data_IF_356450646487
#
_entry.id   IF_356450646487
#
_cell.length_a   1.000
_cell.length_b   1.000
_cell.length_c   1.000
_cell.angle_alpha   90.00
_cell.angle_beta   90.00
_cell.angle_gamma   90.00
#
_symmetry.space_group_name_H-M   'P 1'
#
loop_
_entity.id
_entity.type
_entity.pdbx_description
1 polymer ?
#
# COMPACT_ATOMS: atom_id res chain seq x y z
N UNK A 1 15.79 -16.10 -73.61
CA UNK A 1 15.41 -16.30 -71.75
C UNK A 1 16.24 -16.19 -70.60
N UNK A 2 15.96 -15.10 -70.13
CA UNK A 2 17.21 -14.50 -69.43
C UNK A 2 16.83 -15.01 -68.16
N UNK A 3 17.23 -16.27 -66.80
CA UNK A 3 17.37 -16.26 -65.79
C UNK A 3 18.04 -15.38 -64.89
N UNK A 4 17.04 -14.53 -64.66
CA UNK A 4 17.00 -13.61 -63.05
C UNK A 4 17.14 -14.37 -62.07
N UNK A 5 18.90 -14.09 -61.83
CA UNK A 5 19.20 -15.07 -60.29
C UNK A 5 18.86 -14.48 -59.05
N UNK A 6 17.71 -14.66 -58.07
CA UNK A 6 17.61 -13.77 -57.03
C UNK A 6 18.18 -14.43 -56.20
N UNK A 7 19.06 -13.38 -55.61
CA UNK A 7 20.01 -13.57 -54.08
C UNK A 7 19.06 -13.62 -53.09
N UNK A 8 19.07 -14.20 -52.33
CA UNK A 8 18.28 -14.36 -50.74
C UNK A 8 19.24 -13.78 -49.98
N UNK A 9 18.85 -12.77 -49.16
CA UNK A 9 19.74 -12.35 -48.27
C UNK A 9 19.24 -12.74 -46.83
N UNK A 10 20.64 -13.77 -46.52
CA UNK A 10 19.75 -14.27 -45.05
C UNK A 10 20.64 -13.30 -44.12
N UNK A 11 19.33 -13.13 -42.86
CA UNK A 11 19.28 -12.47 -42.19
C UNK A 11 19.85 -13.15 -40.55
N UNK A 12 21.04 -12.60 -40.00
CA UNK A 12 21.27 -13.42 -38.83
C UNK A 12 20.27 -12.89 -38.11
N UNK A 13 19.62 -13.76 -37.04
CA UNK A 13 18.82 -13.91 -35.95
C UNK A 13 19.90 -13.43 -34.91
N UNK A 14 18.88 -13.79 -33.52
CA UNK A 14 19.66 -13.26 -32.28
C UNK A 14 20.18 -14.59 -31.82
N UNK A 15 21.68 -14.21 -31.23
CA UNK A 15 22.44 -15.41 -30.88
C UNK A 15 22.21 -15.59 -29.25
N UNK A 16 22.76 -17.12 -28.92
CA UNK A 16 22.07 -17.35 -27.58
C UNK A 16 22.93 -16.54 -26.62
N UNK A 17 24.37 -15.87 -27.03
CA UNK A 17 25.36 -14.82 -25.88
C UNK A 17 24.21 -14.02 -26.09
N UNK A 18 23.48 -13.33 -26.58
CA UNK A 18 22.71 -11.87 -26.54
C UNK A 18 21.61 -12.20 -26.21
N UNK A 19 20.96 -13.54 -25.23
CA UNK A 19 19.74 -13.78 -24.51
C UNK A 19 20.54 -13.85 -23.01
N UNK A 20 21.73 -14.76 -23.41
CA UNK A 20 22.12 -15.00 -22.03
C UNK A 20 23.25 -13.99 -21.13
N UNK A 21 23.67 -12.62 -22.11
CA UNK A 21 24.16 -11.25 -21.43
C UNK A 21 23.07 -11.01 -21.31
N UNK A 22 21.80 -10.76 -21.55
CA UNK A 22 20.28 -9.88 -21.55
C UNK A 22 20.06 -10.31 -19.83
N UNK A 23 19.73 -11.57 -19.44
CA UNK A 23 19.83 -12.33 -18.68
C UNK A 23 20.52 -12.08 -17.41
N UNK A 24 21.77 -12.05 -17.84
CA UNK A 24 23.08 -11.85 -16.49
C UNK A 24 22.52 -10.11 -16.32
N UNK A 25 22.35 -9.45 -17.12
CA UNK A 25 22.10 -7.62 -17.26
C UNK A 25 21.00 -7.35 -16.08
N UNK A 26 19.86 -8.07 -16.72
CA UNK A 26 18.35 -8.00 -15.86
C UNK A 26 18.51 -8.55 -14.49
N UNK A 27 19.16 -9.59 -14.75
CA UNK A 27 19.47 -10.52 -13.12
C UNK A 27 20.07 -9.50 -11.96
N UNK A 28 21.11 -8.71 -12.79
CA UNK A 28 21.80 -7.93 -11.81
C UNK A 28 20.90 -6.76 -11.17
N UNK A 29 20.23 -6.53 -11.90
CA UNK A 29 19.37 -4.74 -11.64
C UNK A 29 17.76 -5.42 -10.91
N UNK A 30 17.59 -6.65 -11.24
CA UNK A 30 16.77 -7.23 -9.75
C UNK A 30 17.40 -7.64 -8.49
N UNK A 31 18.45 -8.31 -8.33
CA UNK A 31 19.02 -8.08 -7.27
C UNK A 31 19.21 -6.74 -6.52
N UNK A 32 19.33 -5.33 -7.21
CA UNK A 32 18.93 -4.44 -6.95
C UNK A 32 18.00 -3.39 -6.24
N UNK A 33 16.87 -4.20 -7.08
CA UNK A 33 15.86 -3.08 -7.22
C UNK A 33 14.49 -3.43 -6.13
N UNK A 34 14.70 -5.19 -5.88
CA UNK A 34 13.95 -6.14 -4.91
C UNK A 34 14.38 -5.54 -3.73
N UNK A 35 15.38 -5.35 -2.94
CA UNK A 35 15.51 -4.92 -1.57
C UNK A 35 15.09 -3.43 -1.54
N UNK A 36 15.12 -2.58 -2.49
CA UNK A 36 15.02 -1.36 -2.41
C UNK A 36 13.13 -0.74 -2.70
N UNK A 37 12.67 -1.86 -3.80
CA UNK A 37 10.90 -1.56 -3.28
C UNK A 37 10.33 -2.17 -2.03
N UNK A 38 11.23 -3.34 -2.10
CA UNK A 38 10.32 -4.33 -1.00
C UNK A 38 10.41 -3.08 0.68
N UNK A 39 11.56 -2.64 0.98
CA UNK A 39 11.97 -2.16 2.40
C UNK A 39 10.62 -0.83 2.23
N UNK A 40 11.10 0.04 1.17
CA UNK A 40 9.86 1.20 0.72
C UNK A 40 8.45 0.92 0.90
N UNK A 41 7.93 -0.20 0.48
CA UNK A 41 6.70 -0.78 0.82
C UNK A 41 6.04 -1.32 2.38
N UNK A 42 7.03 -1.72 2.79
CA UNK A 42 6.96 -1.93 4.31
C UNK A 42 6.89 -0.71 5.08
N UNK A 43 7.65 0.35 4.97
CA UNK A 43 7.71 1.29 5.43
C UNK A 43 6.93 2.63 5.35
N UNK A 44 6.09 2.59 4.28
CA UNK A 44 4.88 3.20 3.47
C UNK A 44 3.97 2.41 4.11
N UNK A 45 3.65 1.73 4.61
CA UNK A 45 2.71 0.98 5.12
C UNK A 45 2.57 0.56 6.84
N UNK A 46 3.94 0.80 7.13
CA UNK A 46 3.53 1.37 8.69
C UNK A 46 3.56 2.93 9.29
N UNK A 47 3.50 3.44 8.24
CA UNK A 47 3.58 4.78 8.37
C UNK A 47 2.22 5.27 8.14
N UNK A 48 1.59 4.92 7.09
CA UNK A 48 0.09 4.64 6.83
C UNK A 48 -0.94 4.46 7.79
N UNK A 49 -0.05 3.31 8.70
CA UNK A 49 -0.96 2.70 9.65
C UNK A 49 -0.56 3.90 11.04
N UNK A 50 0.56 4.67 11.30
CA UNK A 50 0.70 5.51 12.27
C UNK A 50 -0.47 6.95 12.19
N UNK A 51 -0.26 7.44 10.65
CA UNK A 51 -0.92 8.53 10.75
C UNK A 51 -1.95 7.89 10.40
N UNK A 52 -2.84 6.83 9.98
CA UNK A 52 -4.17 6.91 10.50
C UNK A 52 -4.24 6.95 11.84
N UNK A 53 -4.33 6.22 12.71
CA UNK A 53 -4.36 5.96 13.89
C UNK A 53 -4.08 7.64 14.66
N UNK A 54 -3.04 8.46 14.23
CA UNK A 54 -2.76 9.83 14.89
C UNK A 54 -4.67 10.24 14.16
N UNK A 55 -4.86 10.35 13.00
CA UNK A 55 -5.92 10.85 12.07
C UNK A 55 -7.32 10.68 13.34
N UNK A 56 -7.81 8.84 13.69
CA UNK A 56 -8.77 8.96 14.09
C UNK A 56 -8.72 9.40 15.54
N UNK A 57 -7.61 9.36 16.30
CA UNK A 57 -7.24 9.57 17.65
C UNK A 57 -7.71 11.25 18.23
N UNK A 58 -7.48 12.34 16.72
CA UNK A 58 -7.66 13.64 16.62
C UNK A 58 -9.39 13.42 16.22
N UNK A 59 -9.78 12.58 15.66
CA UNK A 59 -11.36 12.75 15.53
C UNK A 59 -12.28 12.30 16.32
N UNK A 60 -11.37 11.74 17.41
CA UNK A 60 -12.00 11.59 18.56
C UNK A 60 -11.92 12.50 19.79
N UNK A 61 -10.84 13.29 19.48
CA UNK A 61 -10.82 14.10 20.63
C UNK A 61 -11.24 15.73 20.39
N UNK A 62 -11.53 15.20 19.40
CA UNK A 62 -12.33 16.88 18.24
C UNK A 62 -13.97 16.74 18.73
N UNK A 63 -14.46 15.44 19.06
CA UNK A 63 -15.73 14.99 18.89
C UNK A 63 -16.09 14.96 20.52
N UNK A 64 -14.90 14.59 21.20
CA UNK A 64 -15.08 15.47 22.88
C UNK A 64 -15.07 16.57 23.21
N UNK A 65 -14.26 17.58 22.72
CA UNK A 65 -14.08 19.02 22.98
C UNK A 65 -15.58 19.65 22.25
N UNK A 66 -16.12 18.89 21.42
CA UNK A 66 -17.45 19.50 20.89
C UNK A 66 -18.36 19.41 21.77
N UNK A 67 -18.57 17.80 22.28
CA UNK A 67 -19.53 17.77 23.21
C UNK A 67 -19.65 17.28 24.86
N UNK A 68 -18.84 18.13 25.12
CA UNK A 68 -18.48 18.88 27.05
C UNK A 68 -18.93 18.06 27.54
N UNK A 69 -17.67 16.56 27.75
CA UNK A 69 -17.38 15.99 28.84
C UNK A 69 -17.91 15.16 30.21
N UNK A 70 -19.44 15.01 29.98
CA UNK A 70 -20.88 14.82 30.75
C UNK A 70 -20.92 13.54 29.98
N UNK A 71 -21.05 12.81 29.00
CA UNK A 71 -21.54 11.51 29.00
C UNK A 71 -20.46 10.78 28.95
N UNK A 72 -20.40 9.99 29.71
CA UNK A 72 -19.23 8.91 29.44
C UNK A 72 -19.88 7.75 28.57
N UNK A 73 -20.56 8.32 27.85
CA UNK A 73 -20.41 7.14 26.34
C UNK A 73 -19.75 6.63 25.69
N UNK A 74 -19.21 5.02 25.82
CA UNK A 74 -18.10 4.33 25.10
C UNK A 74 -17.85 4.83 23.57
N UNK A 75 -17.64 5.87 23.37
CA UNK A 75 -17.33 6.41 22.00
C UNK A 75 -17.09 4.96 20.79
N UNK A 76 -18.06 4.79 19.93
CA UNK A 76 -17.78 3.24 19.66
C UNK A 76 -17.70 4.03 17.99
N UNK A 77 -17.30 3.09 17.17
CA UNK A 77 -17.24 2.98 15.80
C UNK A 77 -18.53 3.93 14.83
N UNK A 78 -19.61 3.26 15.55
CA UNK A 78 -21.11 3.57 15.52
C UNK A 78 -21.69 5.31 15.14
N UNK A 79 -21.42 5.37 16.54
CA UNK A 79 -21.36 7.12 17.17
C UNK A 79 -20.63 7.82 16.45
N UNK A 80 -19.40 7.04 16.18
CA UNK A 80 -18.52 8.51 14.84
C UNK A 80 -18.54 8.64 13.96
N UNK A 81 -19.09 7.21 13.20
CA UNK A 81 -19.65 7.33 11.93
C UNK A 81 -21.00 8.10 11.80
N UNK A 82 -21.37 7.56 12.58
CA UNK A 82 -23.44 8.47 12.63
C UNK A 82 -22.95 9.75 13.04
N UNK A 83 -21.97 10.34 13.98
CA UNK A 83 -21.53 12.00 14.17
C UNK A 83 -20.88 12.89 13.07
N UNK A 84 -20.68 11.77 12.13
CA UNK A 84 -20.18 12.62 10.29
C UNK A 84 -18.34 12.44 10.86
N UNK A 85 -17.87 11.73 11.98
CA UNK A 85 -16.27 11.78 11.92
C UNK A 85 -15.71 10.91 11.90
N UNK A 86 -16.22 9.77 11.08
CA UNK A 86 -15.62 8.90 10.22
C UNK A 86 -16.28 8.68 9.29
N UNK A 87 -15.48 8.34 7.53
CA UNK A 87 -16.02 7.72 6.44
C UNK A 87 -16.16 6.00 6.00
N UNK A 88 -17.07 5.93 5.57
CA UNK A 88 -16.93 4.14 5.62
C UNK A 88 -15.61 3.97 5.17
N UNK A 89 -14.79 4.38 3.88
CA UNK A 89 -13.50 3.92 3.48
C UNK A 89 -12.69 3.73 4.58
N UNK A 90 -12.73 4.77 5.84
CA UNK A 90 -11.47 4.84 7.48
C UNK A 90 -12.11 3.75 7.78
N UNK A 91 -13.61 3.46 7.77
CA UNK A 91 -13.89 2.04 8.73
C UNK A 91 -13.31 0.64 8.07
N UNK A 92 -13.26 0.16 6.70
CA UNK A 92 -12.90 -0.48 5.35
C UNK A 92 -11.41 -0.32 6.28
N UNK A 93 -10.91 0.68 5.93
CA UNK A 93 -9.25 0.46 6.54
C UNK A 93 -8.95 -0.03 7.51
N UNK A 94 -9.71 0.40 8.74
CA UNK A 94 -9.58 0.09 10.33
C UNK A 94 -9.90 -2.08 10.37
N UNK A 95 -10.37 -1.94 9.71
CA UNK A 95 -11.18 -3.79 9.24
C UNK A 95 -9.49 -4.53 8.47
N UNK A 96 -9.37 -4.06 7.96
CA UNK A 96 -8.14 -4.45 7.09
C UNK A 96 -6.79 -4.29 7.94
N UNK A 97 -6.72 -3.13 8.90
CA UNK A 97 -5.16 -2.98 9.72
C UNK A 97 -6.12 -3.52 11.14
N UNK A 98 -7.01 -4.59 11.40
CA UNK A 98 -7.29 -4.79 12.48
C UNK A 98 -7.04 -3.69 13.44
N UNK A 99 -7.69 -2.80 13.45
CA UNK A 99 -7.67 -1.68 14.63
C UNK A 99 -9.34 -1.54 15.39
N UNK A 100 -9.07 -1.57 16.33
CA UNK A 100 -10.86 -1.27 17.39
C UNK A 100 -10.45 -0.38 18.09
N UNK A 101 -11.46 0.86 18.29
CA UNK A 101 -11.48 1.46 19.35
C UNK A 101 -11.98 1.63 20.47
N UNK A 102 -11.79 1.44 21.36
CA UNK A 102 -11.61 1.25 22.76
C UNK A 102 -11.89 2.26 23.73
N UNK A 103 -13.46 2.78 23.85
CA UNK A 103 -13.41 4.17 24.47
C UNK A 103 -12.95 5.34 24.23
N UNK A 104 -11.54 5.79 24.95
CA UNK A 104 -11.05 6.92 24.26
C UNK A 104 -9.74 6.74 23.41
N UNK A 105 -9.24 5.37 22.67
CA UNK A 105 -7.83 5.09 22.29
C UNK A 105 -8.30 4.10 21.16
N UNK A 106 -7.57 4.33 19.87
CA UNK A 106 -7.99 3.33 19.01
C UNK A 106 -6.69 2.39 19.20
N UNK A 107 -7.03 1.23 19.40
CA UNK A 107 -5.90 0.25 19.59
C UNK A 107 -5.83 -0.76 17.98
N UNK A 108 -4.48 -1.85 18.34
CA UNK A 108 -4.39 -2.92 17.30
C UNK A 108 -5.33 -4.07 18.17
N UNK A 109 -5.89 -4.60 17.26
CA UNK A 109 -6.55 -5.67 17.37
C UNK A 109 -5.34 -7.01 17.56
N UNK A 110 -5.30 -7.82 19.11
CA UNK A 110 -4.38 -8.76 18.67
C UNK A 110 -2.87 -8.32 19.31
N UNK A 111 -2.89 -6.89 20.25
CA UNK A 111 -1.91 -6.31 21.12
C UNK A 111 -2.39 -6.38 22.20
#
# INVERSE_FOLDING_TARGET
>A
MIKKQRHVRTRKGFTLIEVVTTLFIVGLLVVLIYPNVFSIRKMAEEKQQTVLLNTLQNQVNMYRITHNDTDRQDITLSTLMNSGYLTSAQVQQMGRAHFEIKGDRVVIQGK
#
